data_IF_872680294430
#
_entry.id   IF_872680294430
#
_cell.length_a   1.000
_cell.length_b   1.000
_cell.length_c   1.000
_cell.angle_alpha   90.00
_cell.angle_beta   90.00
_cell.angle_gamma   90.00
#
_symmetry.space_group_name_H-M   'P 1'
#
loop_
_entity.id
_entity.type
_entity.pdbx_description
1 polymer ?
#
# COMPACT_ATOMS: atom_id res chain seq x y z
N UNK A 1 -16.29 -8.54 -4.23
CA UNK A 1 -15.20 -7.62 -4.61
C UNK A 1 -16.24 -6.22 -3.78
N UNK A 2 -15.84 -5.89 -2.91
CA UNK A 2 -16.87 -4.50 -2.60
C UNK A 2 -17.19 -3.63 -3.61
N UNK A 3 -18.57 -3.33 -3.65
CA UNK A 3 -18.87 -1.90 -4.36
C UNK A 3 -19.07 -1.07 -3.28
N UNK A 4 -19.48 0.50 -3.80
CA UNK A 4 -19.06 1.36 -2.59
C UNK A 4 -20.40 1.78 -1.93
N UNK A 5 -21.61 1.01 -2.08
CA UNK A 5 -22.75 1.06 -1.55
C UNK A 5 -22.69 -0.24 -0.11
N UNK A 6 -21.82 -1.38 -0.86
CA UNK A 6 -21.64 -2.72 0.18
C UNK A 6 -20.76 -1.52 1.15
N UNK A 7 -19.62 -0.66 0.94
CA UNK A 7 -18.82 -0.40 2.01
C UNK A 7 -19.75 0.68 3.14
N UNK A 8 -20.60 1.43 2.46
CA UNK A 8 -21.15 2.17 3.37
C UNK A 8 -22.53 1.34 3.90
N UNK A 9 -22.66 0.37 3.50
CA UNK A 9 -23.72 -0.55 5.16
C UNK A 9 -22.75 -1.39 5.35
N UNK A 10 -21.52 -1.75 5.57
CA UNK A 10 -20.63 -2.30 6.32
C UNK A 10 -20.38 -0.96 7.55
N UNK A 11 -20.26 0.16 7.15
CA UNK A 11 -19.80 1.44 7.82
C UNK A 11 -20.98 1.67 8.66
N UNK A 12 -22.02 1.67 8.84
CA UNK A 12 -23.58 2.31 9.04
C UNK A 12 -23.52 0.67 9.83
N UNK A 13 -23.69 -0.35 9.61
CA UNK A 13 -23.48 -2.03 10.44
C UNK A 13 -22.30 -1.59 11.64
N UNK A 14 -21.04 -0.95 11.09
CA UNK A 14 -19.66 -0.72 12.59
C UNK A 14 -19.62 -0.02 13.62
N UNK A 15 -20.73 1.30 12.81
CA UNK A 15 -20.77 2.30 13.84
C UNK A 15 -22.22 1.88 14.44
N UNK A 16 -22.84 1.43 14.07
CA UNK A 16 -24.39 0.42 15.43
C UNK A 16 -23.45 -0.13 16.20
N UNK A 17 -22.52 -1.07 16.19
CA UNK A 17 -21.95 -1.72 16.74
C UNK A 17 -21.03 -1.05 17.84
N UNK A 18 -20.21 -0.05 17.48
CA UNK A 18 -19.71 1.02 18.28
C UNK A 18 -20.52 1.48 19.04
N UNK A 19 -21.50 1.76 18.82
CA UNK A 19 -22.31 2.74 20.02
C UNK A 19 -22.88 1.77 20.97
N UNK A 20 -23.35 0.30 20.67
CA UNK A 20 -23.87 -0.17 21.19
C UNK A 20 -23.64 -2.03 21.93
N UNK A 21 -22.40 -1.72 21.96
CA UNK A 21 -21.30 -3.16 22.82
C UNK A 21 -20.48 -2.13 23.51
N UNK A 22 -20.59 -2.76 24.89
CA UNK A 22 -19.92 -2.19 26.01
C UNK A 22 -17.98 -3.21 25.89
N UNK A 23 -18.24 -4.27 25.48
CA UNK A 23 -16.75 -4.78 24.98
C UNK A 23 -15.49 -4.46 24.33
N UNK A 24 -14.23 -3.95 25.48
CA UNK A 24 -13.43 -3.17 24.48
C UNK A 24 -12.83 -3.75 23.66
N UNK A 25 -12.27 -5.17 23.56
CA UNK A 25 -12.34 -6.16 22.67
C UNK A 25 -13.04 -5.86 21.54
N UNK A 26 -14.05 -5.99 21.29
CA UNK A 26 -15.41 -5.68 19.90
C UNK A 26 -15.03 -4.55 19.86
N UNK A 27 -15.49 -3.38 20.54
CA UNK A 27 -15.08 -2.11 19.86
C UNK A 27 -13.56 -1.78 19.18
N UNK A 28 -12.71 -2.15 19.68
CA UNK A 28 -11.18 -2.06 19.06
C UNK A 28 -10.97 -2.73 17.83
N UNK A 29 -11.94 -4.31 17.62
CA UNK A 29 -11.92 -4.61 16.15
C UNK A 29 -13.21 -4.22 15.46
N UNK A 30 -14.08 -3.61 16.03
CA UNK A 30 -15.02 -2.82 15.28
C UNK A 30 -14.41 -1.64 14.40
N UNK A 31 -13.18 -0.74 15.19
CA UNK A 31 -12.43 0.08 15.04
C UNK A 31 -11.31 -0.20 13.82
N UNK A 32 -10.75 -1.25 13.99
CA UNK A 32 -9.76 -1.89 13.12
C UNK A 32 -10.73 -2.02 11.40
N UNK A 33 -11.54 -2.49 11.51
CA UNK A 33 -12.68 -3.27 10.20
C UNK A 33 -13.48 -1.56 10.15
N UNK A 34 -13.65 -0.45 10.43
CA UNK A 34 -14.05 0.48 10.21
C UNK A 34 -12.77 1.24 9.40
N UNK A 35 -11.48 1.21 9.68
CA UNK A 35 -10.39 1.73 9.11
C UNK A 35 -10.53 1.33 7.98
N UNK A 36 -10.03 -0.26 8.28
CA UNK A 36 -9.98 -1.18 6.86
C UNK A 36 -11.25 -0.79 5.55
N UNK A 37 -12.59 -0.94 6.10
CA UNK A 37 -13.72 -0.21 4.46
C UNK A 37 -13.41 1.02 4.52
N UNK A 38 -13.12 1.78 5.29
CA UNK A 38 -12.83 3.50 5.30
C UNK A 38 -11.88 3.43 3.83
N UNK A 39 -10.62 2.75 3.71
CA UNK A 39 -9.59 2.85 3.18
C UNK A 39 -9.90 2.20 1.53
N UNK A 40 -10.82 0.88 1.77
CA UNK A 40 -11.59 0.30 0.78
C UNK A 40 -12.74 1.37 -0.13
N UNK A 41 -13.46 2.40 0.77
CA UNK A 41 -14.42 3.43 0.64
C UNK A 41 -13.68 4.73 -0.60
N UNK A 42 -12.61 4.97 0.30
CA UNK A 42 -11.67 5.81 -0.35
C UNK A 42 -10.88 5.82 -1.69
N UNK A 43 -11.08 4.55 -1.95
CA UNK A 43 -10.52 4.18 -3.57
C UNK A 43 -11.38 3.94 -4.56
N UNK A 44 -12.56 3.43 -4.30
CA UNK A 44 -13.96 3.78 -4.53
C UNK A 44 -14.60 5.03 -4.67
N UNK A 45 -13.93 6.01 -4.83
CA UNK A 45 -14.53 7.44 -4.71
C UNK A 45 -14.42 7.65 -6.42
N UNK A 46 -14.71 8.64 -6.93
CA UNK A 46 -14.75 9.22 -8.32
C UNK A 46 -13.31 9.86 -8.02
N UNK A 47 -12.40 9.60 -9.45
CA UNK A 47 -10.85 10.46 -9.45
C UNK A 47 -11.07 11.90 -8.86
N UNK A 48 -10.42 12.56 -8.19
CA UNK A 48 -10.72 13.70 -8.40
C UNK A 48 -10.00 14.88 -9.21
N UNK A 49 -11.31 15.54 -9.78
CA UNK A 49 -11.57 16.45 -11.19
C UNK A 49 -10.90 17.63 -11.05
N UNK A 50 -11.06 17.92 -11.75
CA UNK A 50 -10.57 19.90 -11.57
C UNK A 50 -11.38 20.95 -11.56
N UNK A 51 -12.89 20.27 -11.40
CA UNK A 51 -14.20 20.94 -11.17
C UNK A 51 -14.51 21.25 -10.40
N UNK A 52 -15.85 22.64 -9.98
CA UNK A 52 -15.73 23.04 -8.59
C UNK A 52 -16.21 21.47 -7.71
N UNK A 53 -16.95 20.63 -8.16
CA UNK A 53 -17.47 19.11 -7.52
C UNK A 53 -15.84 18.61 -6.59
N UNK A 54 -14.71 19.07 -6.99
CA UNK A 54 -13.73 19.02 -6.21
C UNK A 54 -12.90 19.18 -4.66
N UNK A 55 -14.42 20.02 -4.39
CA UNK A 55 -14.04 20.28 -2.62
C UNK A 55 -14.70 19.33 -1.81
N UNK A 56 -15.51 19.03 -1.87
CA UNK A 56 -16.99 18.39 -2.08
C UNK A 56 -16.05 16.53 -1.78
N UNK A 57 -15.84 16.50 -2.92
CA UNK A 57 -14.88 15.23 -3.57
C UNK A 57 -13.62 15.42 -2.32
N UNK A 58 -12.52 15.97 -2.06
CA UNK A 58 -11.57 15.90 -1.96
C UNK A 58 -11.69 15.56 -0.35
N UNK A 59 -12.92 16.26 0.65
CA UNK A 59 -13.34 16.34 1.79
C UNK A 59 -13.83 14.96 2.25
N UNK A 60 -14.40 14.11 0.95
CA UNK A 60 -14.90 12.43 1.21
C UNK A 60 -13.69 11.74 1.60
N UNK A 61 -12.54 12.02 0.86
CA UNK A 61 -11.00 11.19 0.51
C UNK A 61 -10.51 11.23 1.73
N UNK A 62 -10.11 12.81 2.41
CA UNK A 62 -9.59 13.02 3.41
C UNK A 62 -10.22 12.42 4.81
N UNK A 63 -11.41 12.58 5.09
CA UNK A 63 -12.63 11.53 6.00
C UNK A 63 -12.16 10.11 5.93
N UNK A 64 -12.30 9.74 4.89
CA UNK A 64 -12.19 8.14 4.60
C UNK A 64 -10.71 7.53 4.61
N UNK A 65 -9.66 8.40 4.46
CA UNK A 65 -8.09 8.00 4.64
C UNK A 65 -7.69 8.51 6.19
N UNK A 66 -8.10 9.91 6.61
CA UNK A 66 -8.00 9.83 7.98
C UNK A 66 -8.56 8.87 8.79
N UNK A 67 -9.77 8.52 8.62
CA UNK A 67 -10.27 7.17 9.41
C UNK A 67 -9.85 6.05 9.09
N UNK A 68 -8.87 5.86 8.02
CA UNK A 68 -8.40 4.66 7.38
C UNK A 68 -6.85 4.35 8.37
N UNK A 69 -6.54 6.10 8.75
CA UNK A 69 -5.03 5.60 9.49
C UNK A 69 -5.14 5.11 11.22
N UNK A 70 -6.65 5.57 11.33
CA UNK A 70 -6.70 5.68 12.83
C UNK A 70 -6.05 4.61 13.45
N UNK A 71 -6.82 3.06 12.86
CA UNK A 71 -5.92 1.66 13.70
C UNK A 71 -5.25 1.08 13.04
N UNK A 72 -4.77 1.63 11.91
CA UNK A 72 -3.99 0.50 10.58
C UNK A 72 -2.57 1.15 11.10
N UNK A 73 -1.75 -0.49 10.45
CA UNK A 73 -0.19 -0.74 10.54
C UNK A 73 0.25 0.32 10.10
N UNK A 74 0.62 0.59 8.79
CA UNK A 74 1.24 2.05 7.95
C UNK A 74 0.80 1.67 6.86
N UNK A 75 -0.06 0.79 6.40
CA UNK A 75 -0.79 0.41 4.69
C UNK A 75 -1.85 1.97 4.58
N UNK A 76 -2.45 2.32 5.36
CA UNK A 76 -3.39 3.67 5.46
C UNK A 76 -2.61 4.95 5.30
N UNK A 77 -1.62 5.27 5.95
CA UNK A 77 -0.90 6.29 5.59
C UNK A 77 -0.12 6.27 3.97
N UNK A 78 -0.38 4.77 2.85
CA UNK A 78 0.68 4.53 1.93
C UNK A 78 -1.00 5.13 0.61
N UNK A 79 -1.89 4.42 1.64
CA UNK A 79 -3.19 5.09 0.27
C UNK A 79 -3.19 6.57 0.44
N UNK A 80 -3.31 6.83 1.66
CA UNK A 80 -3.27 8.73 1.86
C UNK A 80 -2.15 9.31 1.00
N UNK A 81 -0.98 8.60 0.79
CA UNK A 81 0.11 9.30 0.03
C UNK A 81 -0.28 8.91 -1.24
N UNK A 82 -0.91 7.72 -1.32
CA UNK A 82 -1.01 7.34 -2.93
C UNK A 82 -2.72 8.55 -3.58
N UNK A 83 -3.68 9.24 -2.57
CA UNK A 83 -4.12 10.50 -2.90
C UNK A 83 -3.13 11.51 -3.60
N UNK A 84 -2.02 11.84 -2.33
CA UNK A 84 -1.59 13.20 -3.12
C UNK A 84 -0.27 12.86 -3.91
N UNK A 85 -0.71 11.58 -4.37
CA UNK A 85 0.53 11.76 -5.91
C UNK A 85 -0.40 11.59 -7.02
N UNK A 86 -1.54 11.08 -6.81
CA UNK A 86 -2.45 11.79 -7.96
C UNK A 86 -3.14 12.59 -8.16
N UNK A 87 -3.39 13.32 -6.87
CA UNK A 87 -3.18 14.84 -6.83
C UNK A 87 -2.84 15.76 -7.38
N UNK A 88 -1.49 15.44 -7.59
CA UNK A 88 -0.31 16.42 -7.80
C UNK A 88 0.83 16.39 -7.04
N UNK A 89 0.44 16.10 -5.67
CA UNK A 89 1.27 16.91 -4.29
C UNK A 89 2.46 16.19 -4.05
N UNK A 90 3.41 16.11 -4.71
CA UNK A 90 4.72 14.86 -4.65
C UNK A 90 4.98 15.30 -3.38
N UNK A 91 5.32 16.39 -2.95
CA UNK A 91 5.98 17.19 -1.54
C UNK A 91 5.05 16.40 -0.46
N UNK A 92 4.43 16.37 -0.40
CA UNK A 92 3.36 15.66 0.35
C UNK A 92 3.37 14.38 1.03
N UNK A 93 3.11 13.60 -0.60
CA UNK A 93 3.49 12.05 -1.04
C UNK A 93 4.93 12.01 -0.47
N UNK A 94 5.91 12.30 -0.76
CA UNK A 94 7.11 12.44 -0.04
C UNK A 94 7.69 12.33 1.60
N UNK A 95 6.84 13.42 2.49
CA UNK A 95 6.74 13.53 4.04
C UNK A 95 5.95 12.05 3.90
N UNK A 96 4.87 11.64 3.70
CA UNK A 96 4.42 10.32 3.91
C UNK A 96 5.01 9.35 4.04
N UNK A 97 5.56 8.80 3.05
CA UNK A 97 6.71 8.23 2.30
C UNK A 97 7.91 8.33 3.85
N UNK A 98 8.40 8.94 4.06
CA UNK A 98 9.35 8.76 5.28
C UNK A 98 8.35 8.89 6.15
N UNK A 99 7.37 9.34 6.53
CA UNK A 99 6.49 8.47 7.85
C UNK A 99 6.86 7.52 8.36
N UNK A 100 6.33 6.94 6.80
CA UNK A 100 5.72 5.34 6.92
C UNK A 100 7.37 4.48 6.77
N UNK A 101 8.42 4.87 6.31
CA UNK A 101 9.81 4.57 5.96
C UNK A 101 10.15 4.14 7.82
N UNK A 102 9.91 5.50 8.73
CA UNK A 102 10.49 5.50 9.58
C UNK A 102 9.84 4.71 10.52
N UNK A 103 8.66 4.20 10.16
CA UNK A 103 8.09 3.27 10.98
C UNK A 103 7.86 1.55 11.04
N UNK A 104 8.56 1.74 9.66
CA UNK A 104 8.79 0.00 9.12
C UNK A 104 9.83 -0.46 9.62
N UNK A 105 9.99 -1.88 10.12
CA UNK A 105 10.95 -2.77 10.83
C UNK A 105 11.36 -3.90 10.09
N UNK A 106 12.39 -4.71 9.43
CA UNK A 106 12.48 -5.31 8.91
C UNK A 106 11.86 -6.57 9.95
N UNK A 107 11.60 -6.35 11.15
CA UNK A 107 10.84 -7.50 12.57
C UNK A 107 9.94 -7.32 12.16
N UNK A 108 9.04 -6.36 12.01
CA UNK A 108 7.84 -5.95 12.35
C UNK A 108 6.68 -7.17 11.92
N UNK A 109 5.53 -7.88 12.60
CA UNK A 109 4.86 -8.70 12.29
C UNK A 109 3.90 -8.61 11.29
N UNK A 110 4.34 -9.40 10.15
CA UNK A 110 3.10 -9.15 8.86
C UNK A 110 1.86 -9.82 9.03
N UNK A 111 0.61 -8.60 9.00
CA UNK A 111 -0.63 -9.60 9.00
C UNK A 111 -0.46 -10.63 8.01
N UNK A 112 -1.32 -11.53 8.71
CA UNK A 112 -1.62 -12.95 7.97
C UNK A 112 -0.64 -13.65 7.20
N UNK A 113 0.60 -13.52 7.88
CA UNK A 113 1.60 -14.29 7.55
C UNK A 113 0.94 -16.19 8.55
N UNK A 114 1.57 -17.01 8.13
CA UNK A 114 1.69 -18.46 9.20
C UNK A 114 3.18 -18.34 9.57
N UNK A 115 4.41 -17.86 9.03
CA UNK A 115 5.23 -18.46 9.45
C UNK A 115 5.90 -16.99 10.37
N UNK A 116 6.33 -17.13 11.67
CA UNK A 116 7.07 -15.53 12.03
C UNK A 116 8.43 -16.56 12.58
N UNK A 117 9.35 -15.62 12.44
CA UNK A 117 10.79 -16.39 13.24
C UNK A 117 10.77 -15.81 14.52
N UNK A 118 11.84 -15.96 15.00
CA UNK A 118 12.54 -15.31 16.48
C UNK A 118 12.50 -13.98 16.38
N UNK A 119 12.69 -13.29 15.19
CA UNK A 119 13.00 -11.70 15.29
C UNK A 119 11.77 -11.07 15.00
N UNK A 120 10.67 -11.63 14.31
CA UNK A 120 9.40 -11.01 14.42
C UNK A 120 8.96 -11.26 15.78
N UNK A 121 9.19 -12.33 16.47
CA UNK A 121 8.47 -12.70 18.04
C UNK A 121 9.10 -11.35 19.18
N UNK A 122 10.26 -11.82 18.98
CA UNK A 122 11.46 -10.70 19.71
C UNK A 122 11.06 -9.52 19.50
N UNK A 123 10.82 -9.12 18.41
CA UNK A 123 10.44 -7.68 17.96
C UNK A 123 9.23 -7.21 18.52
N UNK A 124 7.79 -8.23 18.31
CA UNK A 124 6.95 -7.61 19.07
C UNK A 124 6.94 -8.19 20.78
N UNK A 125 7.54 -8.56 21.11
CA UNK A 125 8.03 -8.81 22.68
C UNK A 125 8.47 -7.98 23.26
N UNK A 126 9.49 -7.02 22.49
CA UNK A 126 10.18 -5.55 23.10
C UNK A 126 8.98 -4.46 22.78
N UNK A 127 8.32 -4.12 21.60
CA UNK A 127 7.60 -2.99 21.53
C UNK A 127 6.32 -3.17 21.86
N UNK A 128 6.02 -4.34 22.59
CA UNK A 128 4.26 -4.33 22.72
C UNK A 128 4.13 -4.56 24.23
N UNK A 129 3.46 -4.15 25.25
CA UNK A 129 2.98 -4.36 26.50
C UNK A 129 1.23 -4.70 26.47
N UNK A 130 1.58 -5.18 27.63
CA UNK A 130 -0.10 -6.23 27.74
C UNK A 130 -0.88 -4.62 28.12
N UNK A 131 -0.80 -3.68 28.36
CA UNK A 131 -1.71 -2.50 28.69
C UNK A 131 -1.88 -1.67 27.21
N UNK A 132 -1.02 -1.84 26.39
CA UNK A 132 -1.49 -1.33 25.36
C UNK A 132 -2.85 -1.52 24.50
N UNK A 133 -3.82 -0.60 23.88
CA UNK A 133 -4.73 -0.80 23.32
C UNK A 133 -4.05 -1.43 22.03
N UNK A 134 -5.28 -1.94 21.52
CA UNK A 134 -5.28 -3.34 20.05
C UNK A 134 -4.56 -2.04 18.71
N UNK A 135 -5.11 -0.74 18.89
CA UNK A 135 -4.55 0.46 17.85
C UNK A 135 -3.10 0.65 18.31
N UNK A 136 -2.30 0.62 19.74
CA UNK A 136 -1.11 0.93 19.52
C UNK A 136 -0.41 -0.26 19.57
N UNK A 137 -0.71 -1.68 19.58
CA UNK A 137 -0.20 -2.76 19.14
C UNK A 137 0.14 -2.62 17.52
N UNK A 138 -0.84 -2.74 16.70
CA UNK A 138 -0.95 -2.78 15.77
C UNK A 138 0.01 -1.60 15.06
N UNK A 139 -0.04 -0.42 15.19
CA UNK A 139 0.22 0.77 14.57
C UNK A 139 2.25 0.48 15.48
N UNK A 140 2.74 -0.37 16.25
CA UNK A 140 3.77 -0.18 16.98
C UNK A 140 4.65 -1.59 16.48
N UNK A 141 3.92 -2.66 16.15
CA UNK A 141 4.93 -3.93 16.07
C UNK A 141 4.05 -4.95 14.87
N UNK A 142 3.04 -4.37 13.82
CA UNK A 142 2.51 -5.10 13.04
C UNK A 142 2.80 -4.24 11.35
N UNK A 143 2.71 -4.84 10.68
CA UNK A 143 2.96 -4.11 9.02
C UNK A 143 1.85 -4.72 8.34
N UNK A 144 0.67 -4.37 7.46
CA UNK A 144 0.05 -4.63 6.46
C UNK A 144 0.41 -4.44 5.41
N UNK A 145 -0.16 -5.06 4.43
CA UNK A 145 0.06 -4.88 2.78
C UNK A 145 -1.12 -3.74 2.74
N UNK A 146 -0.37 -2.63 1.39
CA UNK A 146 -0.80 -1.90 0.70
C UNK A 146 -1.68 -2.58 -0.07
N UNK A 147 -3.16 -2.56 -0.43
CA UNK A 147 -4.11 -3.00 -0.83
C UNK A 147 -4.94 -2.44 -2.06
N UNK A 148 -4.07 -1.89 -3.17
CA UNK A 148 -5.31 -1.79 -4.72
C UNK A 148 -6.59 -2.40 -4.76
N UNK A 149 -7.59 -2.19 -4.96
CA UNK A 149 -8.98 -2.26 -5.26
C UNK A 149 -8.52 -2.14 -6.82
N UNK A 150 -9.28 -3.15 -7.76
CA UNK A 150 -10.03 -2.78 -9.00
C UNK A 150 -10.64 -1.53 -9.14
N UNK A 151 -9.86 -0.92 -9.91
CA UNK A 151 -10.57 0.52 -10.25
C UNK A 151 -10.13 1.51 -9.71
N UNK A 152 -9.54 1.42 -8.94
CA UNK A 152 -9.01 2.76 -7.66
C UNK A 152 -8.58 3.48 -8.29
N UNK A 153 -9.29 4.82 -7.64
CA UNK A 153 -9.21 6.17 -8.26
C UNK A 153 -7.42 6.31 -7.51
N UNK A 154 -6.85 5.71 -6.40
CA UNK A 154 -6.07 5.88 -6.08
C UNK A 154 -4.82 5.09 -6.44
N UNK A 155 -4.23 4.36 -7.69
CA UNK A 155 -3.34 3.55 -8.34
C UNK A 155 -2.85 5.07 -9.04
N UNK A 156 -1.26 4.87 -8.57
CA UNK A 156 -0.59 5.97 -9.74
C UNK A 156 -0.64 5.47 -11.00
N UNK A 157 -0.50 6.00 -11.75
CA UNK A 157 -0.82 6.22 -13.21
C UNK A 157 0.07 5.14 -14.26
N UNK A 158 1.43 4.74 -13.71
CA UNK A 158 2.24 4.06 -13.57
C UNK A 158 2.07 2.24 -13.52
N UNK A 159 0.97 2.29 -12.34
CA UNK A 159 0.51 1.08 -12.20
C UNK A 159 -0.81 0.88 -12.83
N UNK A 160 -1.41 1.51 -13.16
CA UNK A 160 -2.48 0.82 -13.68
C UNK A 160 -2.45 -0.48 -14.20
N UNK A 161 -1.92 -1.17 -15.18
CA UNK A 161 -1.79 -2.37 -15.88
C UNK A 161 -1.98 -3.76 -14.33
N UNK A 162 -1.16 -3.09 -13.40
CA UNK A 162 -0.92 -4.37 -12.44
C UNK A 162 -2.40 -4.34 -11.39
N UNK A 163 -3.26 -3.63 -11.56
CA UNK A 163 -4.66 -3.46 -10.82
C UNK A 163 -5.46 -3.57 -11.58
N UNK A 164 -5.96 -3.41 -12.96
CA UNK A 164 -6.67 -3.60 -14.11
C UNK A 164 -7.74 -4.52 -14.28
N UNK A 165 -7.44 -6.08 -13.62
CA UNK A 165 -8.13 -7.04 -13.38
C UNK A 165 -8.56 -7.64 -12.55
N UNK A 166 -7.62 -7.33 -11.18
CA UNK A 166 -7.84 -8.12 -9.53
C UNK A 166 -7.01 -6.86 -8.48
N UNK A 167 -7.16 -7.12 -7.69
CA UNK A 167 -6.59 -6.24 -6.86
C UNK A 167 -5.20 -6.63 -6.45
N UNK A 168 -4.63 -5.87 -6.00
CA UNK A 168 -3.04 -5.97 -5.87
C UNK A 168 -2.67 -5.83 -4.47
N UNK A 169 -1.65 -6.49 -3.68
CA UNK A 169 -1.33 -6.50 -2.66
C UNK A 169 0.33 -5.79 -2.98
N UNK A 170 0.95 -5.19 -1.99
CA UNK A 170 2.16 -4.95 -2.47
C UNK A 170 2.45 -4.72 -0.43
N UNK A 171 3.87 -4.81 -0.52
CA UNK A 171 4.23 -4.38 1.35
C UNK A 171 4.67 -3.15 1.22
N UNK A 172 4.47 -2.49 2.02
CA UNK A 172 4.76 -1.09 2.52
C UNK A 172 6.09 -0.28 2.32
N UNK A 173 6.93 -1.21 2.40
CA UNK A 173 8.68 -0.84 2.32
C UNK A 173 8.62 -0.39 0.23
N UNK A 174 8.09 -1.75 -0.44
CA UNK A 174 7.98 -1.69 -1.69
C UNK A 174 7.65 -0.27 -2.04
N UNK A 175 6.25 -0.39 -1.81
CA UNK A 175 5.29 1.15 -2.38
C UNK A 175 5.61 2.44 -1.73
N UNK A 176 6.58 2.52 -0.57
CA UNK A 176 7.11 3.67 -0.20
C UNK A 176 8.07 4.04 -1.12
N UNK A 177 9.20 3.18 -1.45
CA UNK A 177 10.33 3.40 -2.57
C UNK A 177 9.91 3.74 -3.95
N UNK A 178 8.77 3.10 -4.43
CA UNK A 178 8.06 3.12 -5.93
C UNK A 178 7.45 4.82 -5.55
N UNK A 179 6.68 4.71 -4.57
CA UNK A 179 5.83 6.16 -4.44
C UNK A 179 7.18 7.56 -4.79
N UNK A 180 8.13 7.48 -3.99
CA UNK A 180 9.16 7.90 -4.06
C UNK A 180 10.27 8.59 -5.32
N UNK A 181 9.80 6.69 -5.80
CA UNK A 181 10.85 6.86 -7.51
C UNK A 181 9.95 7.96 -8.37
N UNK A 182 8.41 7.94 -8.20
CA UNK A 182 7.47 8.55 -9.39
C UNK A 182 7.30 9.62 -8.43
N UNK A 183 7.56 10.09 -7.73
CA UNK A 183 7.11 12.07 -7.08
C UNK A 183 8.79 12.13 -7.96
N UNK A 184 10.06 11.71 -7.63
CA UNK A 184 11.40 12.22 -8.11
C UNK A 184 11.43 12.42 -9.68
N UNK A 185 10.57 11.48 -10.03
CA UNK A 185 10.49 11.14 -11.49
C UNK A 185 9.68 12.96 -12.11
N UNK A 186 8.78 12.69 -11.82
CA UNK A 186 7.66 13.72 -11.97
C UNK A 186 8.11 15.02 -11.44
N UNK A 187 9.26 15.48 -10.46
CA UNK A 187 9.57 16.62 -10.48
C UNK A 187 11.01 16.59 -11.04
N UNK A 188 11.56 15.68 -11.63
CA UNK A 188 12.80 16.02 -12.55
C UNK A 188 14.09 15.59 -11.89
N UNK A 189 14.22 15.42 -10.84
CA UNK A 189 14.89 14.88 -9.62
C UNK A 189 15.49 13.82 -9.60
N UNK A 190 16.54 14.07 -10.80
CA UNK A 190 17.48 12.63 -11.09
C UNK A 190 18.30 11.71 -10.50
N UNK A 191 18.95 12.52 -8.96
CA UNK A 191 19.67 11.81 -8.11
C UNK A 191 18.52 11.04 -6.65
N UNK A 192 17.75 11.95 -6.69
CA UNK A 192 16.91 10.91 -5.76
C UNK A 192 16.22 10.03 -6.46
N UNK A 193 15.91 10.27 -7.89
CA UNK A 193 14.94 9.17 -8.18
C UNK A 193 15.58 7.75 -8.61
N UNK A 194 16.89 7.76 -9.05
CA UNK A 194 18.03 6.95 -8.92
C UNK A 194 18.09 6.48 -7.56
N UNK A 195 18.52 7.19 -6.59
CA UNK A 195 18.41 6.49 -4.98
C UNK A 195 17.13 5.33 -4.87
N UNK A 196 15.88 6.41 -4.70
CA UNK A 196 15.04 5.66 -4.60
C UNK A 196 14.83 4.07 -5.16
N UNK A 197 14.76 4.19 -6.36
CA UNK A 197 15.33 2.95 -7.02
C UNK A 197 16.42 2.26 -6.64
N UNK A 198 17.35 2.41 -6.48
CA UNK A 198 18.21 1.61 -5.58
C UNK A 198 17.95 1.05 -4.13
N UNK A 199 17.05 1.92 -3.63
CA UNK A 199 16.46 0.99 -2.21
C UNK A 199 15.21 0.51 -2.41
N UNK A 200 14.52 0.57 -3.58
CA UNK A 200 13.72 -0.58 -3.92
C UNK A 200 13.98 -1.90 -4.28
N UNK A 201 15.13 -1.50 -5.24
CA UNK A 201 16.01 -2.84 -5.80
C UNK A 201 16.56 -3.64 -4.48
N UNK A 202 17.44 -3.03 -3.84
CA UNK A 202 17.75 -3.39 -2.26
C UNK A 202 17.15 -4.17 -1.36
N UNK A 203 15.80 -3.49 -0.97
CA UNK A 203 14.79 -3.82 -0.58
C UNK A 203 14.13 -4.92 -1.53
N UNK A 204 13.62 -4.80 -2.41
CA UNK A 204 13.57 -6.22 -3.26
C UNK A 204 14.34 -8.14 -3.07
N UNK A 205 16.14 -7.50 -2.98
CA UNK A 205 16.54 -8.43 -2.89
C UNK A 205 16.66 -9.00 -1.44
N UNK A 206 16.53 -7.98 -0.55
CA UNK A 206 16.61 -8.35 0.52
C UNK A 206 15.46 -9.17 1.25
N UNK A 207 14.23 -9.02 0.57
CA UNK A 207 12.63 -9.87 0.73
C UNK A 207 12.30 -9.41 2.03
N UNK A 208 12.83 -7.98 2.18
CA UNK A 208 12.33 -7.16 3.75
C UNK A 208 10.56 -6.96 3.36
N UNK A 209 9.93 -7.76 4.45
CA UNK A 209 8.46 -7.94 4.36
C UNK A 209 8.02 -8.28 3.39
N UNK A 210 8.32 -8.86 2.33
CA UNK A 210 7.56 -10.15 1.51
C UNK A 210 7.38 -11.18 1.97
N UNK A 211 6.20 -11.41 2.04
CA UNK A 211 5.64 -12.73 1.62
C UNK A 211 6.04 -13.42 0.36
N UNK A 212 5.52 -15.07 0.11
CA UNK A 212 5.23 -15.47 -1.05
C UNK A 212 4.65 -15.15 -2.00
N UNK A 213 3.11 -14.38 -1.22
CA UNK A 213 1.86 -14.13 -1.97
C UNK A 213 2.22 -12.97 -2.41
N UNK A 214 3.46 -12.10 -2.32
CA UNK A 214 3.43 -10.40 -2.44
C UNK A 214 4.90 -10.27 -2.96
N UNK A 215 6.00 -11.72 -3.30
CA UNK A 215 7.13 -11.22 -4.40
C UNK A 215 6.82 -10.98 -5.61
N UNK A 216 5.57 -11.68 -6.13
CA UNK A 216 5.81 -11.49 -8.06
C UNK A 216 5.44 -9.53 -8.00
N UNK A 217 4.40 -9.44 -6.91
CA UNK A 217 3.66 -8.26 -7.26
C UNK A 217 5.01 -7.18 -7.17
N UNK A 218 6.19 -7.29 -5.43
CA UNK A 218 6.88 -6.38 -5.72
C UNK A 218 8.20 -6.56 -6.33
N UNK A 219 8.33 -7.75 -7.12
CA UNK A 219 9.21 -7.34 -8.39
C UNK A 219 8.57 -7.09 -9.67
N UNK A 220 7.09 -7.04 -9.93
CA UNK A 220 6.98 -6.67 -10.80
C UNK A 220 7.41 -4.78 -10.76
N UNK A 221 6.45 -4.54 -9.54
CA UNK A 221 6.68 -3.06 -9.10
C UNK A 221 7.81 -2.26 -9.47
N UNK A 222 9.30 -2.98 -9.38
CA UNK A 222 10.41 -2.95 -9.33
C UNK A 222 10.99 -2.96 -10.95
N UNK A 223 10.27 -3.53 -11.77
CA UNK A 223 10.21 -3.77 -13.14
C UNK A 223 9.75 -2.84 -13.72
N UNK A 224 8.90 -1.89 -13.25
CA UNK A 224 7.95 -1.01 -13.71
C UNK A 224 9.43 0.25 -13.27
N UNK A 225 9.70 0.31 -12.64
CA UNK A 225 10.19 2.00 -12.26
C UNK A 225 11.95 1.60 -12.89
N UNK A 226 12.26 0.64 -13.35
CA UNK A 226 13.29 0.64 -14.49
C UNK A 226 12.64 0.93 -15.95
N UNK A 227 11.80 0.01 -16.12
CA UNK A 227 11.14 0.20 -17.48
C UNK A 227 11.12 2.09 -17.49
N UNK A 228 10.36 2.82 -16.59
CA UNK A 228 10.49 4.50 -16.58
C UNK A 228 11.83 4.94 -16.44
N UNK A 229 12.72 4.16 -16.10
CA UNK A 229 14.49 4.74 -16.29
C UNK A 229 14.67 4.47 -17.34
N UNK A 230 14.17 3.95 -18.80
CA UNK A 230 14.75 3.00 -19.95
C UNK A 230 15.68 2.44 -19.73
N UNK A 231 15.87 1.31 -18.44
CA UNK A 231 16.23 0.19 -18.26
C UNK A 231 15.53 -0.81 -18.60
N UNK A 232 15.46 -1.44 -20.38
CA UNK A 232 14.51 -2.25 -20.58
C UNK A 232 14.80 -3.70 -20.46
N UNK A 233 16.67 -3.80 -20.00
CA UNK A 233 16.80 -4.82 -19.69
C UNK A 233 16.54 -5.65 -18.74
N UNK A 234 16.94 -4.78 -17.87
CA UNK A 234 16.36 -4.79 -15.95
C UNK A 234 15.08 -5.02 -15.94
N UNK A 235 14.13 -4.25 -16.31
CA UNK A 235 12.99 -4.28 -16.23
C UNK A 235 12.17 -6.19 -16.98
N UNK A 236 12.74 -5.95 -17.77
CA UNK A 236 12.78 -7.66 -18.32
C UNK A 236 12.77 -8.67 -17.53
N UNK A 237 14.20 -8.79 -16.77
CA UNK A 237 14.63 -9.59 -15.76
C UNK A 237 13.82 -9.71 -14.79
N UNK A 238 13.40 -8.26 -14.44
CA UNK A 238 12.54 -8.25 -13.10
C UNK A 238 10.91 -9.11 -13.32
N UNK A 239 10.43 -8.80 -14.51
CA UNK A 239 9.04 -9.48 -14.71
C UNK A 239 9.38 -11.10 -14.70
N UNK A 240 10.61 -11.34 -15.80
CA UNK A 240 10.45 -13.10 -15.61
C UNK A 240 10.93 -13.72 -14.62
N UNK A 241 11.67 -13.07 -13.38
CA UNK A 241 11.56 -13.49 -12.12
C UNK A 241 10.63 -13.35 -11.59
N UNK A 242 9.60 -12.56 -11.80
CA UNK A 242 8.25 -12.34 -11.17
C UNK A 242 7.01 -13.45 -11.60
N UNK A 243 7.33 -13.87 -12.67
CA UNK A 243 6.42 -14.76 -13.37
C UNK A 243 7.15 -16.68 -12.85
N UNK A 244 8.36 -16.36 -12.36
CA UNK A 244 8.64 -17.44 -11.37
C UNK A 244 8.57 -17.72 -10.52
N UNK A 245 8.39 -17.03 -9.87
CA UNK A 245 7.57 -17.12 -8.39
C UNK A 245 7.33 -17.73 -8.03
N UNK A 246 7.13 -18.35 -6.85
CA UNK A 246 5.94 -19.91 -6.33
C UNK A 246 5.07 -18.57 -5.98
N UNK A 247 3.47 -19.08 -5.54
CA UNK A 247 2.34 -18.19 -5.06
C UNK A 247 1.38 -17.52 -5.81
N UNK A 248 1.40 -16.40 -5.80
CA UNK A 248 0.54 -15.95 -6.66
C UNK A 248 1.23 -14.67 -7.46
N UNK A 249 0.94 -15.09 -8.73
CA UNK A 249 1.88 -14.20 -9.68
C UNK A 249 1.21 -12.76 -10.46
N UNK A 250 1.79 -12.36 -10.63
CA UNK A 250 1.25 -10.83 -11.34
C UNK A 250 1.22 -10.76 -12.58
N UNK A 251 -0.38 -11.20 -13.03
CA UNK A 251 -0.23 -11.12 -14.27
C UNK A 251 -0.13 -10.07 -15.24
N UNK A 252 -0.16 -8.92 -14.37
CA UNK A 252 0.81 -7.71 -15.35
C UNK A 252 2.15 -8.06 -15.99
N UNK A 253 2.49 -8.31 -15.46
CA UNK A 253 4.58 -9.07 -15.46
C UNK A 253 4.22 -9.85 -17.51
N UNK A 254 3.71 -10.67 -17.16
CA UNK A 254 3.06 -11.13 -18.69
C UNK A 254 2.74 -10.36 -19.79
N UNK A 255 2.22 -9.32 -19.14
CA UNK A 255 1.67 -8.03 -20.13
C UNK A 255 2.51 -7.00 -20.56
N UNK A 256 3.63 -7.13 -19.83
CA UNK A 256 4.37 -6.09 -19.80
C UNK A 256 5.90 -6.98 -20.40
N UNK A 257 6.44 -7.61 -20.28
CA UNK A 257 7.31 -8.40 -20.80
C UNK A 257 6.73 -8.52 -22.64
N UNK A 258 5.82 -8.88 -22.94
CA UNK A 258 4.94 -9.10 -24.15
C UNK A 258 5.65 -7.91 -24.67
N UNK A 259 5.39 -6.65 -24.05
CA UNK A 259 5.01 -5.13 -24.96
C UNK A 259 6.39 -4.88 -24.87
N UNK A 260 7.42 -5.39 -24.59
CA UNK A 260 8.98 -4.90 -23.70
C UNK A 260 9.86 -5.88 -25.22
N UNK A 261 8.86 -6.71 -26.06
CA UNK A 261 9.75 -7.52 -26.86
C UNK A 261 8.86 -7.11 -28.47
N UNK A 262 8.20 -6.20 -28.13
CA UNK A 262 7.44 -5.48 -29.57
C UNK A 262 7.84 -4.71 -29.91
N UNK A 263 8.92 -3.71 -28.82
CA UNK A 263 8.78 -2.21 -28.66
C UNK A 263 10.23 -1.82 -29.17
#
# INVERSE_FOLDING_TARGET
>A
MYDISQCWKTLEFIEYLLKTKSSTFIVDVCKYHHAEISQYAAQLLPTPSITTERYNIHKRYHRHLEDGIKTDAVSGWLLYASFYYVTGQFNVTLRLTDYVLSRCSPYMVPIGCQNYDDGHINYYRNHVHSTMTLHDKMGMAVVSNVKYVKHSSLIPKELQLEVKDQYICIPPIVMSHCLRFLCYHHIGNIFNRQQALRDLYLTGKGRNLMSVNTLSNSITILGVCFEISDDKDTAYQCYDEALKCDGFICIAAEARTSKLLTD
#
